data_IF_025635289647
#
_entry.id   IF_025635289647
#
_cell.length_a   1.000
_cell.length_b   1.000
_cell.length_c   1.000
_cell.angle_alpha   90.00
_cell.angle_beta   90.00
_cell.angle_gamma   90.00
#
_symmetry.space_group_name_H-M   'P 1'
#
loop_
_entity.id
_entity.type
_entity.pdbx_description
1 polymer ?
#
# COMPACT_ATOMS: atom_id res chain seq x y z
N UNK A 1 12.69 3.18 3.95
CA UNK A 1 11.49 2.70 2.98
C UNK A 1 10.88 1.65 4.14
N UNK A 2 9.72 1.17 4.37
CA UNK A 2 8.78 0.41 4.94
C UNK A 2 8.52 -0.37 3.34
N UNK A 3 8.37 -1.63 4.06
CA UNK A 3 8.10 -3.10 3.73
C UNK A 3 6.39 -3.37 3.90
N UNK A 4 5.72 -4.09 2.77
CA UNK A 4 4.59 -3.89 2.83
C UNK A 4 3.86 -4.48 4.55
N UNK A 5 4.35 -5.37 5.44
CA UNK A 5 4.03 -5.81 6.53
C UNK A 5 4.39 -4.16 7.35
N UNK A 6 5.51 -3.64 7.10
CA UNK A 6 5.39 -2.56 8.12
C UNK A 6 4.37 -1.24 7.35
N UNK A 7 4.24 -1.24 6.87
CA UNK A 7 3.37 -0.30 6.44
C UNK A 7 1.74 -0.53 7.11
N UNK A 8 1.70 -1.90 6.74
CA UNK A 8 0.24 -2.67 8.17
C UNK A 8 0.66 -1.98 9.29
N UNK A 9 2.17 -1.49 10.20
CA UNK A 9 2.29 -1.62 11.32
C UNK A 9 2.14 -0.38 11.75
N UNK A 10 2.37 0.60 10.94
CA UNK A 10 2.95 1.90 10.94
C UNK A 10 1.69 2.75 10.32
N UNK A 11 0.48 2.04 9.19
CA UNK A 11 -0.71 2.74 9.28
C UNK A 11 -1.50 2.65 9.60
N UNK A 12 -2.78 3.44 10.17
CA UNK A 12 -3.94 4.11 10.76
C UNK A 12 -4.68 3.01 10.77
N UNK A 13 -5.60 2.18 12.34
CA UNK A 13 -6.41 1.24 12.67
C UNK A 13 -7.63 1.45 11.26
N UNK A 14 -8.28 2.88 10.76
CA UNK A 14 -8.63 2.95 10.02
C UNK A 14 -8.54 2.98 8.47
N UNK A 15 -7.32 3.22 7.87
CA UNK A 15 -6.52 3.12 6.31
C UNK A 15 -6.90 1.27 6.42
N UNK A 16 -5.87 0.76 7.70
CA UNK A 16 -6.14 -0.82 7.45
C UNK A 16 -7.51 -1.57 7.28
N UNK A 17 -8.35 -1.10 7.94
CA UNK A 17 -9.85 -1.64 7.90
C UNK A 17 -10.13 -1.05 6.78
N UNK A 18 -10.17 0.03 6.18
CA UNK A 18 -10.57 0.46 4.84
C UNK A 18 -10.41 -0.31 3.69
N UNK A 19 -8.42 -0.53 3.79
CA UNK A 19 -8.05 -1.49 2.70
C UNK A 19 -9.06 -3.12 2.23
N UNK A 20 -9.06 -3.45 3.62
CA UNK A 20 -9.01 -5.27 3.82
C UNK A 20 -11.25 -4.92 3.82
N UNK A 21 -11.26 -4.19 3.98
CA UNK A 21 -13.29 -4.13 3.51
C UNK A 21 -13.17 -3.82 2.23
N UNK A 22 -12.89 -2.78 1.53
CA UNK A 22 -12.59 -2.96 0.23
C UNK A 22 -12.13 -4.16 -0.48
N UNK A 23 -11.30 -5.24 -0.27
CA UNK A 23 -10.99 -6.34 -0.84
C UNK A 23 -12.19 -7.19 -0.53
N UNK A 24 -12.73 -7.31 0.96
CA UNK A 24 -13.82 -7.95 0.95
C UNK A 24 -14.80 -8.18 0.05
N UNK A 25 -15.19 -6.60 -0.55
CA UNK A 25 -16.55 -6.22 -1.12
C UNK A 25 -16.32 -6.34 -2.42
N UNK A 26 -14.80 -5.98 -2.78
CA UNK A 26 -14.49 -5.84 -4.35
C UNK A 26 -13.75 -6.50 -5.23
N UNK A 27 -12.40 -7.06 -4.15
CA UNK A 27 -11.60 -7.96 -4.80
C UNK A 27 -11.59 -9.26 -3.85
N UNK A 28 -12.26 -10.42 -3.89
CA UNK A 28 -12.87 -11.42 -3.45
C UNK A 28 -12.16 -12.33 -3.33
N UNK A 29 -11.52 -12.96 -4.44
CA UNK A 29 -10.04 -13.78 -4.62
C UNK A 29 -9.37 -13.23 -3.80
N UNK A 30 -8.59 -12.35 -3.57
CA UNK A 30 -7.29 -11.50 -3.16
C UNK A 30 -7.90 -11.13 -1.70
N UNK A 31 -9.22 -10.69 -0.82
CA UNK A 31 -9.19 -11.27 0.12
C UNK A 31 -9.39 -12.52 1.00
N UNK A 32 -9.90 -13.80 0.19
CA UNK A 32 -10.08 -14.92 0.48
C UNK A 32 -8.40 -15.91 0.34
N UNK A 33 -7.66 -14.90 -0.28
CA UNK A 33 -6.32 -15.37 -0.35
C UNK A 33 -5.82 -14.90 0.92
N UNK A 34 -5.54 -13.94 1.36
CA UNK A 34 -4.91 -13.17 2.49
C UNK A 34 -5.57 -13.96 3.53
N UNK A 35 -7.16 -14.24 3.85
CA UNK A 35 -7.22 -15.03 4.71
C UNK A 35 -7.03 -16.11 5.35
N UNK A 36 -6.65 -16.42 3.93
CA UNK A 36 -6.18 -17.94 4.22
C UNK A 36 -4.94 -17.94 4.71
N UNK A 37 -3.81 -17.34 4.46
CA UNK A 37 -2.24 -16.38 4.64
C UNK A 37 -2.52 -16.37 5.81
N UNK A 38 -3.61 -15.66 6.36
CA UNK A 38 -3.74 -15.22 8.12
C UNK A 38 -3.64 -16.41 8.96
N UNK A 39 -4.47 -17.24 8.47
CA UNK A 39 -5.53 -18.31 9.05
C UNK A 39 -4.04 -19.46 9.12
N UNK A 40 -3.25 -19.95 8.32
CA UNK A 40 -1.82 -20.67 7.99
C UNK A 40 -0.85 -20.06 9.35
N UNK A 41 -0.38 -18.73 9.04
CA UNK A 41 -0.05 -17.98 10.08
C UNK A 41 -0.08 -18.27 10.98
N UNK A 42 -1.60 -18.35 11.91
CA UNK A 42 -2.17 -18.31 13.05
C UNK A 42 -2.16 -19.31 13.64
N UNK A 43 -1.77 -20.61 12.57
CA UNK A 43 -2.37 -22.50 12.65
C UNK A 43 -3.50 -22.58 13.49
N UNK A 44 -4.50 -21.73 12.57
CA UNK A 44 -5.68 -21.99 12.92
C UNK A 44 -6.12 -22.72 11.52
N UNK A 45 -7.41 -23.26 11.47
CA UNK A 45 -8.11 -23.60 9.89
C UNK A 45 -8.91 -22.30 9.27
N UNK A 46 -9.22 -22.01 8.22
CA UNK A 46 -9.74 -21.23 7.70
C UNK A 46 -11.38 -20.52 7.99
N UNK A 47 -11.87 -21.86 8.42
CA UNK A 47 -13.33 -21.48 8.98
C UNK A 47 -13.35 -20.75 10.24
N UNK A 48 -12.24 -20.51 11.16
CA UNK A 48 -12.39 -20.40 12.18
C UNK A 48 -12.49 -18.88 12.78
N UNK A 49 -11.45 -18.43 11.12
CA UNK A 49 -11.47 -16.97 11.01
C UNK A 49 -13.00 -16.38 10.58
N UNK A 50 -13.38 -17.31 9.18
CA UNK A 50 -14.87 -16.76 8.96
C UNK A 50 -15.70 -16.91 9.82
N UNK A 51 -15.85 -17.77 11.14
CA UNK A 51 -16.86 -17.51 11.89
C UNK A 51 -16.69 -16.25 12.83
N UNK A 52 -15.51 -15.75 12.68
CA UNK A 52 -15.68 -14.06 13.22
C UNK A 52 -16.52 -13.27 13.17
N UNK A 53 -16.94 -12.90 13.77
CA UNK A 53 -17.52 -11.27 13.43
C UNK A 53 -16.60 -10.24 12.39
N UNK A 54 -16.97 -9.65 11.48
CA UNK A 54 -16.22 -9.02 10.25
C UNK A 54 -15.71 -8.23 11.32
N UNK A 55 -16.13 -7.28 12.32
CA UNK A 55 -14.75 -6.24 13.10
C UNK A 55 -14.11 -7.29 13.97
N UNK A 56 -13.59 -8.40 14.87
CA UNK A 56 -12.67 -8.88 14.98
C UNK A 56 -11.94 -9.45 13.81
N UNK A 57 -12.73 -10.61 12.77
CA UNK A 57 -11.69 -11.00 11.68
C UNK A 57 -10.62 -10.02 11.02
N UNK A 58 -11.37 -8.54 11.00
CA UNK A 58 -10.62 -7.38 10.16
C UNK A 58 -9.63 -7.21 11.17
N UNK A 59 -9.61 -7.13 12.28
CA UNK A 59 -9.11 -7.18 13.57
C UNK A 59 -7.48 -7.69 13.40
N UNK A 60 -8.12 -9.07 13.30
CA UNK A 60 -7.00 -10.47 13.22
C UNK A 60 -6.19 -10.54 11.81
N UNK A 61 -6.77 -10.15 11.09
CA UNK A 61 -6.05 -10.00 9.79
C UNK A 61 -5.15 -8.64 9.41
N UNK A 62 -5.52 -7.20 10.28
CA UNK A 62 -4.33 -6.39 10.58
C UNK A 62 -3.28 -6.43 11.39
N UNK A 63 -3.70 -7.43 12.30
CA UNK A 63 -2.89 -7.50 13.22
C UNK A 63 -1.56 -8.60 13.03
N UNK A 64 -1.81 -9.46 11.77
CA UNK A 64 -1.22 -10.09 11.07
C UNK A 64 -0.49 -9.99 10.32
N UNK A 65 -0.92 -9.23 9.26
CA UNK A 65 -0.38 -8.45 8.42
C UNK A 65 0.48 -7.44 8.73
N UNK A 66 0.67 -6.73 9.40
CA UNK A 66 1.99 -6.22 10.25
C UNK A 66 3.13 -7.17 10.62
N UNK A 67 3.18 -8.10 10.66
CA UNK A 67 4.54 -9.36 10.75
C UNK A 67 4.80 -9.57 9.83
N UNK A 68 6.00 -9.86 9.66
CA UNK A 68 7.11 -10.22 8.41
C UNK A 68 6.90 -11.17 7.96
N UNK A 69 6.74 -12.50 8.04
CA UNK A 69 6.33 -13.75 8.48
C UNK A 69 5.09 -13.80 6.94
N UNK A 70 4.46 -12.36 6.96
CA UNK A 70 2.78 -12.21 6.15
C UNK A 70 3.36 -11.03 4.86
N UNK A 71 4.78 -10.65 4.86
CA UNK A 71 5.15 -9.77 3.75
C UNK A 71 4.70 -9.83 2.41
N UNK A 72 4.50 -11.37 1.27
CA UNK A 72 3.77 -11.11 0.34
C UNK A 72 2.41 -10.84 0.31
N UNK A 73 1.79 -11.27 1.62
CA UNK A 73 0.45 -11.52 1.30
C UNK A 73 -0.21 -9.38 1.59
N UNK A 74 0.64 -8.88 2.70
CA UNK A 74 0.49 -7.34 2.75
C UNK A 74 0.60 -7.37 0.95
N UNK A 75 1.70 -7.24 0.60
CA UNK A 75 2.15 -6.55 -0.06
C UNK A 75 1.24 -6.91 -1.68
N UNK A 76 0.44 -8.32 -2.06
CA UNK A 76 -0.39 -8.32 -2.78
C UNK A 76 -1.46 -7.36 -2.73
N UNK A 77 -2.18 -7.34 -1.23
CA UNK A 77 -3.42 -6.82 -0.59
C UNK A 77 -2.79 -5.16 -1.00
N UNK A 78 -2.10 -4.65 -0.45
CA UNK A 78 -1.59 -3.07 -1.15
C UNK A 78 -1.32 -2.65 -2.24
N UNK A 79 -1.17 -3.48 -3.29
CA UNK A 79 -1.03 -3.46 -4.75
C UNK A 79 -2.20 -3.77 -5.51
N UNK A 80 -3.34 -4.82 -5.26
CA UNK A 80 -4.52 -4.68 -5.41
C UNK A 80 -5.33 -3.49 -4.90
N UNK A 81 -4.93 -3.13 -4.57
CA UNK A 81 -5.52 -1.70 -3.83
C UNK A 81 -5.66 -1.08 -4.03
N UNK A 82 -3.92 -0.47 -4.48
CA UNK A 82 -3.80 0.96 -4.42
C UNK A 82 -4.11 0.99 -6.43
N UNK A 83 -4.27 -0.35 -6.96
CA UNK A 83 -4.46 -0.64 -8.52
C UNK A 83 -5.81 -0.56 -8.91
N UNK A 84 -6.79 -1.35 -7.76
CA UNK A 84 -8.13 -1.03 -7.98
C UNK A 84 -8.82 0.16 -7.52
N UNK A 85 -8.57 0.93 -6.25
CA UNK A 85 -8.78 1.89 -5.83
C UNK A 85 -8.45 3.41 -6.28
N UNK A 86 -7.36 3.21 -6.31
CA UNK A 86 -6.36 4.20 -6.70
C UNK A 86 -5.65 4.85 -8.01
N UNK A 87 -6.36 4.32 -9.02
CA UNK A 87 -5.87 3.80 -10.05
C UNK A 87 -5.92 5.59 -10.82
N UNK A 88 -6.26 6.62 -10.37
CA UNK A 88 -5.95 8.03 -10.69
C UNK A 88 -5.04 8.31 -10.22
N UNK A 89 -4.73 8.27 -9.27
CA UNK A 89 -3.70 8.74 -7.95
C UNK A 89 -2.14 8.35 -8.46
N UNK A 90 -2.68 6.91 -9.11
CA UNK A 90 -1.23 6.12 -9.62
C UNK A 90 -1.16 6.87 -11.28
N UNK A 91 -1.88 7.37 -11.43
CA UNK A 91 -2.20 8.12 -12.99
C UNK A 91 -1.09 9.17 -12.69
N UNK A 92 -2.11 10.04 -11.99
CA UNK A 92 -1.60 11.52 -11.89
C UNK A 92 -0.47 11.67 -11.69
N UNK A 93 0.24 10.67 -10.74
CA UNK A 93 1.92 11.07 -10.44
C UNK A 93 2.66 10.42 -11.13
N UNK A 94 2.46 9.74 -12.22
CA UNK A 94 3.38 9.23 -13.41
C UNK A 94 3.22 9.92 -14.59
N UNK A 95 1.94 10.77 -14.90
CA UNK A 95 1.75 11.53 -15.65
C UNK A 95 2.60 12.76 -15.52
N UNK A 96 2.75 13.08 -14.31
CA UNK A 96 3.28 14.61 -13.46
C UNK A 96 4.84 14.70 -13.73
N UNK A 97 4.84 12.83 -13.84
CA UNK A 97 6.33 12.90 -14.00
C UNK A 97 6.44 12.56 -15.39
N UNK A 98 5.88 12.43 -16.49
CA UNK A 98 5.82 12.53 -17.68
C UNK A 98 6.34 11.02 -18.01
N UNK A 99 5.98 10.19 -17.40
CA UNK A 99 6.34 8.58 -17.55
C UNK A 99 5.06 7.88 -17.62
N UNK A 100 5.30 7.20 -19.11
CA UNK A 100 4.74 6.14 -19.94
C UNK A 100 3.60 5.34 -19.21
N UNK A 101 2.72 5.41 -18.34
CA UNK A 101 1.85 4.22 -18.31
C UNK A 101 0.33 3.58 -18.70
N UNK A 102 0.13 2.84 -18.36
CA UNK A 102 -1.30 2.05 -18.67
C UNK A 102 -1.94 2.16 -17.28
N UNK A 103 -3.24 3.52 -17.05
CA UNK A 103 -3.77 3.30 -16.04
C UNK A 103 -3.31 3.05 -14.54
N UNK A 104 -2.07 3.73 -14.82
CA UNK A 104 -1.08 3.81 -13.07
C UNK A 104 -0.39 2.68 -13.46
N UNK A 105 0.06 1.97 -14.15
CA UNK A 105 0.37 0.50 -13.97
C UNK A 105 1.70 0.73 -15.00
N UNK A 106 3.13 0.73 -15.21
CA UNK A 106 4.20 1.15 -15.79
C UNK A 106 4.84 -0.21 -16.06
N UNK A 107 5.39 -0.46 -17.36
CA UNK A 107 6.57 -1.53 -18.09
C UNK A 107 7.69 -1.53 -17.48
N UNK A 108 8.57 0.01 -17.66
CA UNK A 108 9.76 0.80 -17.48
C UNK A 108 9.63 1.89 -16.48
N UNK A 109 10.83 1.66 -15.67
CA UNK A 109 11.07 3.08 -14.94
C UNK A 109 12.23 3.25 -15.26
N UNK A 110 12.57 5.18 -15.00
CA UNK A 110 14.06 5.47 -15.41
C UNK A 110 14.77 5.33 -14.71
N UNK A 111 15.96 5.04 -14.29
CA UNK A 111 16.66 5.19 -13.37
C UNK A 111 16.89 5.96 -12.24
N UNK A 112 15.82 7.17 -12.47
CA UNK A 112 15.84 7.75 -11.40
C UNK A 112 15.47 9.34 -12.29
N UNK A 113 14.81 10.22 -11.43
CA UNK A 113 13.61 11.14 -11.93
C UNK A 113 14.67 12.53 -11.22
N UNK A 114 14.25 14.06 -11.65
CA UNK A 114 14.75 15.49 -10.98
C UNK A 114 13.52 15.39 -9.86
N UNK A 115 15.08 16.05 -9.35
CA UNK A 115 14.16 16.24 -7.76
C UNK A 115 13.06 17.49 -7.24
N UNK A 116 13.66 18.03 -8.40
CA UNK A 116 12.16 19.55 -8.81
C UNK A 116 10.83 18.69 -9.46
N UNK A 117 10.60 18.14 -10.20
CA UNK A 117 9.59 17.38 -10.70
C UNK A 117 9.34 15.96 -9.76
N UNK A 118 10.13 15.48 -8.76
CA UNK A 118 9.40 14.41 -8.37
C UNK A 118 8.90 15.38 -7.32
N UNK A 119 9.30 16.36 -6.66
CA UNK A 119 8.64 17.39 -5.39
C UNK A 119 7.42 17.74 -5.61
N UNK A 120 7.45 18.70 -7.09
CA UNK A 120 6.12 18.72 -7.57
C UNK A 120 5.39 17.57 -7.70
N UNK A 121 5.27 16.25 -7.97
CA UNK A 121 4.59 15.08 -8.23
C UNK A 121 3.74 15.25 -7.17
N UNK A 122 4.47 15.15 -5.92
CA UNK A 122 4.44 14.43 -4.87
C UNK A 122 3.53 15.57 -4.26
N UNK A 123 3.43 17.17 -4.13
CA UNK A 123 2.67 18.19 -3.58
C UNK A 123 1.58 18.03 -4.64
N UNK A 124 1.53 17.61 -5.32
CA UNK A 124 0.25 17.86 -6.32
C UNK A 124 -0.61 16.27 -5.69
N UNK A 125 -0.30 15.53 -5.09
CA UNK A 125 -0.28 14.14 -5.00
C UNK A 125 -1.18 14.95 -3.18
N UNK A 126 -0.41 15.09 -2.53
CA UNK A 126 -1.33 15.48 -1.06
C UNK A 126 -1.80 16.56 -0.79
N UNK A 127 -2.06 17.08 -2.41
CA UNK A 127 -3.31 18.60 -2.68
C UNK A 127 -4.60 18.00 -2.74
N UNK A 128 -4.89 16.57 -3.39
CA UNK A 128 -5.82 15.97 -4.19
C UNK A 128 -5.92 14.81 -2.88
N UNK A 129 -5.23 14.00 -2.79
CA UNK A 129 -5.95 12.55 -2.31
C UNK A 129 -4.88 12.69 -0.52
N UNK A 130 -5.60 11.98 0.70
CA UNK A 130 -5.30 11.86 1.51
C UNK A 130 -4.03 11.21 1.93
N UNK A 131 -3.29 11.99 3.13
CA UNK A 131 -1.70 11.60 2.94
C UNK A 131 -1.53 10.88 3.13
N UNK A 132 -1.98 10.03 3.75
CA UNK A 132 -1.62 8.25 4.34
C UNK A 132 -1.94 7.55 3.40
N UNK A 133 -2.68 7.71 2.31
CA UNK A 133 -2.73 7.01 1.35
C UNK A 133 -1.36 7.23 -0.08
N UNK A 134 -1.19 8.66 0.10
CA UNK A 134 -0.16 9.11 -0.38
C UNK A 134 1.13 8.35 0.01
N UNK A 135 1.20 8.49 1.35
CA UNK A 135 2.33 7.56 2.15
C UNK A 135 2.10 6.25 1.64
N UNK A 136 1.49 5.66 2.03
CA UNK A 136 1.46 3.83 1.68
C UNK A 136 1.85 3.88 0.08
N UNK A 137 1.29 4.60 -0.74
CA UNK A 137 1.41 4.22 -2.27
C UNK A 137 2.88 5.16 -2.76
N UNK A 138 3.35 5.86 -2.30
CA UNK A 138 4.71 5.77 -2.89
C UNK A 138 5.87 5.09 -1.80
N UNK A 139 5.62 4.25 -0.83
CA UNK A 139 5.98 3.95 -0.25
C UNK A 139 6.23 2.70 -1.03
N UNK A 140 5.04 2.02 -0.95
CA UNK A 140 5.04 0.79 -2.25
C UNK A 140 5.14 0.59 -3.56
N UNK A 141 5.70 1.77 -3.89
CA UNK A 141 6.35 2.06 -5.14
C UNK A 141 7.48 2.42 -5.10
N UNK A 142 8.56 2.78 -4.53
CA UNK A 142 9.38 2.87 -4.55
C UNK A 142 10.16 1.59 -3.45
N UNK A 143 9.71 0.66 -2.99
CA UNK A 143 10.03 -0.77 -2.75
C UNK A 143 10.01 -1.60 -3.67
N UNK A 144 8.44 -1.51 -4.45
CA UNK A 144 8.22 -2.87 -5.17
C UNK A 144 8.90 -2.96 -6.54
N UNK A 145 9.22 -1.25 -7.05
CA UNK A 145 10.33 -1.50 -8.43
C UNK A 145 11.67 -1.22 -8.48
N UNK A 146 12.61 -2.29 -8.82
CA UNK A 146 13.57 -2.40 -9.05
C UNK A 146 14.73 -0.55 -9.05
N UNK A 147 13.77 0.04 -9.81
CA UNK A 147 14.43 1.13 -10.06
C UNK A 147 15.03 2.21 -8.83
N UNK A 148 13.87 1.96 -7.65
CA UNK A 148 14.24 2.44 -6.14
C UNK A 148 14.65 4.12 -5.95
N UNK A 149 14.49 4.84 -6.58
CA UNK A 149 14.60 6.10 -6.95
C UNK A 149 15.17 6.37 -5.20
N UNK A 150 16.24 7.10 -5.31
CA UNK A 150 17.08 7.12 -3.94
C UNK A 150 16.66 9.13 -3.25
N UNK A 151 16.53 9.76 -4.41
CA UNK A 151 15.38 10.74 -3.90
C UNK A 151 14.30 10.69 -3.35
N UNK A 152 13.23 9.86 -4.12
CA UNK A 152 11.44 9.53 -3.56
C UNK A 152 12.19 8.87 -1.62
N UNK A 153 13.48 8.15 -1.85
CA UNK A 153 13.39 7.30 -0.28
C UNK A 153 14.12 8.51 0.58
N UNK A 154 14.39 9.43 0.06
CA UNK A 154 14.65 10.96 0.80
C UNK A 154 13.83 11.81 1.14
N UNK A 155 12.73 11.66 0.04
CA UNK A 155 11.71 12.57 0.31
C UNK A 155 10.84 11.76 1.33
N UNK A 156 10.43 10.78 1.69
CA UNK A 156 10.02 9.79 2.22
C UNK A 156 10.38 9.75 3.91
N UNK A 157 11.85 10.10 3.96
CA UNK A 157 12.62 9.87 5.37
C UNK A 157 12.76 11.52 5.96
N UNK A 158 12.05 12.15 5.38
CA UNK A 158 12.10 13.68 5.06
C UNK A 158 11.65 14.44 5.54
N UNK A 159 10.66 14.17 4.60
CA UNK A 159 8.92 14.93 4.75
C UNK A 159 7.97 14.33 5.84
N UNK A 160 8.10 15.37 6.77
CA UNK A 160 6.61 14.63 7.94
C UNK A 160 5.54 14.68 6.81
N UNK A 161 4.84 15.12 6.58
CA UNK A 161 3.62 14.53 5.76
C UNK A 161 3.27 13.04 4.93
N UNK A 162 4.78 12.45 4.87
CA UNK A 162 4.85 11.75 4.45
C UNK A 162 5.03 10.66 5.11
N UNK A 163 5.17 10.71 6.86
CA UNK A 163 5.62 9.53 7.64
C UNK A 163 4.15 9.25 7.85
N UNK A 164 4.13 7.96 8.31
CA UNK A 164 3.83 6.80 8.53
C UNK A 164 3.52 7.10 10.24
N UNK A 165 2.50 6.45 11.07
CA UNK A 165 2.76 6.42 12.81
C UNK A 165 2.43 7.08 13.85
N UNK A 166 2.56 8.71 12.86
CA UNK A 166 2.66 9.97 13.68
C UNK A 166 1.47 10.33 14.55
N UNK A 167 0.12 9.08 14.34
CA UNK A 167 -1.20 9.43 15.00
C UNK A 167 -1.16 9.16 16.71
#
# INVERSE_FOLDING_TARGET
MLTAHELFGFMSPALANEIITFMAENEKPTYRATMNAVAEARRVRPVFLERQSKLQRHAAMTASLAKPSLEMAAGNLIRTWLVKKHRTMLSDFLTQLEIKHEEGVVEDLPPGVDDAKLRVAVDELLGKYPHEAVSVYLNAFNDMNEANWSNLKALLESDPRLQLGAH
#
